data_IF_692013785472
#
_entry.id   IF_692013785472
#
_cell.length_a   1.000
_cell.length_b   1.000
_cell.length_c   1.000
_cell.angle_alpha   90.00
_cell.angle_beta   90.00
_cell.angle_gamma   90.00
#
_symmetry.space_group_name_H-M   'P 1'
#
loop_
_entity.id
_entity.type
_entity.pdbx_description
1 polymer ?
#
# COMPACT_ATOMS: atom_id res chain seq x y z
N UNK A 1 41.93 -23.53 80.15
CA UNK A 1 41.36 -23.03 79.58
C UNK A 1 40.08 -22.45 79.19
N UNK A 2 40.81 -21.33 79.12
CA UNK A 2 39.77 -19.86 78.59
C UNK A 2 40.41 -19.68 77.00
N UNK A 3 41.19 -20.13 76.37
CA UNK A 3 41.36 -19.42 75.20
C UNK A 3 40.76 -20.10 74.03
N UNK A 4 39.83 -20.97 74.41
CA UNK A 4 39.11 -21.60 72.92
C UNK A 4 37.58 -20.76 73.19
N UNK A 5 36.85 -20.08 74.46
CA UNK A 5 36.16 -18.97 73.81
C UNK A 5 35.89 -18.20 73.46
N UNK A 6 37.21 -17.67 73.00
CA UNK A 6 37.03 -15.97 72.27
C UNK A 6 36.83 -16.62 70.56
N UNK A 7 37.83 -17.17 70.23
CA UNK A 7 37.33 -17.87 68.66
C UNK A 7 36.07 -18.15 68.34
N UNK A 8 35.29 -19.01 69.53
CA UNK A 8 33.87 -18.85 69.08
C UNK A 8 32.93 -17.53 68.78
N UNK A 9 33.04 -16.82 69.64
CA UNK A 9 32.59 -15.32 69.79
C UNK A 9 33.39 -14.73 68.80
N UNK A 10 34.57 -14.45 68.15
CA UNK A 10 34.62 -14.10 66.54
C UNK A 10 33.79 -14.55 65.72
N UNK A 11 33.78 -15.69 65.41
CA UNK A 11 33.17 -16.63 64.50
C UNK A 11 31.56 -16.25 64.52
N UNK A 12 31.06 -16.05 65.18
CA UNK A 12 29.73 -15.95 65.63
C UNK A 12 29.13 -14.61 64.71
N UNK A 13 30.27 -13.08 65.70
CA UNK A 13 29.85 -11.69 65.24
C UNK A 13 30.37 -11.65 63.88
N UNK A 14 31.31 -12.53 63.19
CA UNK A 14 31.47 -12.57 61.53
C UNK A 14 30.04 -13.16 60.87
N UNK A 15 29.52 -14.01 61.29
CA UNK A 15 28.52 -14.95 60.90
C UNK A 15 26.50 -13.94 60.74
N UNK A 16 26.89 -13.14 61.91
CA UNK A 16 25.95 -11.90 61.89
C UNK A 16 26.07 -10.73 60.96
N UNK A 17 27.45 -10.48 60.74
CA UNK A 17 27.74 -9.48 59.44
C UNK A 17 27.55 -10.29 58.14
N UNK A 18 27.90 -11.37 58.11
CA UNK A 18 27.51 -11.97 56.65
C UNK A 18 26.30 -12.34 56.37
N UNK A 19 25.13 -12.57 57.32
CA UNK A 19 23.82 -12.79 57.31
C UNK A 19 23.38 -11.44 56.75
N UNK A 20 23.56 -10.41 57.25
CA UNK A 20 23.27 -9.30 56.93
C UNK A 20 23.65 -8.72 55.34
N UNK A 21 24.83 -8.74 55.21
CA UNK A 21 25.34 -8.55 53.87
C UNK A 21 24.94 -8.77 52.81
N UNK A 22 24.53 -10.71 53.02
CA UNK A 22 23.46 -10.98 52.03
C UNK A 22 22.41 -11.21 52.15
N UNK A 23 21.57 -10.72 53.28
CA UNK A 23 19.96 -9.77 52.99
C UNK A 23 20.20 -8.69 52.68
N UNK A 24 20.85 -7.50 52.68
CA UNK A 24 21.49 -6.75 51.68
C UNK A 24 21.38 -6.83 50.45
N UNK A 25 22.29 -7.65 49.38
CA UNK A 25 22.56 -8.10 48.80
C UNK A 25 21.47 -8.98 48.15
N UNK A 26 20.73 -9.77 48.68
CA UNK A 26 19.19 -10.00 48.12
C UNK A 26 18.36 -8.89 47.55
N UNK A 27 18.13 -8.08 49.17
CA UNK A 27 17.30 -7.18 48.49
C UNK A 27 17.83 -6.34 47.47
N UNK A 28 19.35 -6.08 46.94
CA UNK A 28 19.56 -5.33 46.02
C UNK A 28 19.43 -5.87 44.75
N UNK A 29 19.66 -7.00 44.39
CA UNK A 29 19.51 -8.17 43.04
C UNK A 29 17.83 -7.83 43.10
N UNK A 30 16.75 -7.85 44.50
CA UNK A 30 15.25 -7.92 43.93
C UNK A 30 14.93 -7.16 43.28
N UNK A 31 15.44 -5.63 43.96
CA UNK A 31 15.11 -3.98 43.32
C UNK A 31 15.50 -4.12 42.00
N UNK A 32 16.75 -4.61 41.63
CA UNK A 32 17.41 -4.42 40.46
C UNK A 32 16.62 -5.17 39.73
N UNK A 33 15.79 -6.34 40.15
CA UNK A 33 15.19 -7.55 39.01
C UNK A 33 13.96 -6.83 38.82
N UNK A 34 13.02 -5.69 39.83
CA UNK A 34 12.11 -5.08 39.56
C UNK A 34 12.05 -3.84 38.52
N UNK A 35 13.19 -3.16 38.82
CA UNK A 35 13.68 -2.07 38.31
C UNK A 35 14.37 -2.53 36.39
N UNK A 36 14.75 -3.83 36.34
CA UNK A 36 14.83 -4.22 34.79
C UNK A 36 13.69 -4.88 34.05
N UNK A 37 12.88 -5.59 35.14
CA UNK A 37 11.01 -6.11 34.91
C UNK A 37 10.16 -4.70 34.25
N UNK A 38 10.38 -3.83 35.29
CA UNK A 38 9.90 -2.65 35.01
C UNK A 38 10.36 -2.26 33.46
N UNK A 39 11.12 -1.74 33.48
CA UNK A 39 11.56 -0.88 31.94
C UNK A 39 11.57 -1.51 30.89
N UNK A 40 11.57 -3.32 31.05
CA UNK A 40 11.53 -4.21 30.06
C UNK A 40 9.59 -3.87 29.77
N UNK A 41 8.89 -4.36 30.80
CA UNK A 41 7.27 -3.83 30.69
C UNK A 41 7.14 -2.23 29.90
N UNK A 42 7.45 -1.30 30.28
CA UNK A 42 7.48 0.10 29.54
C UNK A 42 8.12 0.12 28.13
N UNK A 43 9.17 -0.47 27.51
CA UNK A 43 9.39 -0.63 26.57
C UNK A 43 8.16 -0.95 25.78
N UNK A 44 7.86 -2.28 25.99
CA UNK A 44 6.54 -3.30 25.45
C UNK A 44 5.25 -2.05 25.66
N UNK A 45 4.56 -1.59 26.53
CA UNK A 45 3.64 -0.58 26.85
C UNK A 45 4.09 0.29 25.66
N UNK A 46 4.90 1.07 25.21
CA UNK A 46 5.25 2.09 24.64
C UNK A 46 5.07 1.59 22.92
N UNK A 47 5.59 0.43 22.68
CA UNK A 47 5.25 -0.20 20.98
C UNK A 47 3.98 -0.42 21.00
N UNK A 48 3.59 -0.99 22.15
CA UNK A 48 1.48 -0.76 21.83
C UNK A 48 1.37 0.56 21.52
N UNK A 49 1.57 1.58 22.30
CA UNK A 49 0.82 2.01 22.31
C UNK A 49 1.58 2.78 20.74
N UNK A 50 2.37 3.01 20.05
CA UNK A 50 2.93 3.45 18.90
C UNK A 50 2.22 2.35 17.89
N UNK A 51 2.14 1.41 18.02
CA UNK A 51 1.45 0.26 17.53
C UNK A 51 -0.24 0.87 16.86
N UNK A 52 -0.90 0.91 18.28
CA UNK A 52 -2.02 1.13 17.97
C UNK A 52 -2.51 2.89 17.26
N UNK A 53 -1.54 3.90 17.60
CA UNK A 53 -1.36 4.93 17.01
C UNK A 53 -1.32 4.59 15.38
N UNK A 54 -0.59 4.03 14.97
CA UNK A 54 -0.54 3.40 13.78
C UNK A 54 -1.75 2.94 12.97
N UNK A 55 -2.93 2.47 13.89
CA UNK A 55 -3.42 1.28 12.93
C UNK A 55 -4.65 2.39 12.89
N UNK A 56 -4.71 3.45 13.99
CA UNK A 56 -5.58 4.36 13.71
C UNK A 56 -5.25 5.08 12.44
N UNK A 57 -3.58 6.03 12.39
CA UNK A 57 -3.56 6.47 11.36
C UNK A 57 -3.49 5.45 9.71
N UNK A 58 -3.12 4.39 9.87
CA UNK A 58 -3.68 3.74 8.53
C UNK A 58 -5.24 3.44 8.40
N UNK A 59 -5.86 3.91 9.28
CA UNK A 59 -7.31 3.43 9.61
C UNK A 59 -8.08 4.83 8.84
N UNK A 60 -7.15 6.11 8.88
CA UNK A 60 -7.74 7.39 8.57
C UNK A 60 -7.48 7.65 7.10
N UNK A 61 -6.10 6.29 6.45
CA UNK A 61 -5.59 6.83 5.17
C UNK A 61 -6.43 5.82 4.35
N UNK A 62 -7.09 4.73 4.90
CA UNK A 62 -7.71 3.94 4.07
C UNK A 62 -8.79 4.52 3.95
N UNK A 63 -9.43 5.27 5.30
CA UNK A 63 -10.88 6.14 4.73
C UNK A 63 -10.50 6.73 3.64
N UNK A 64 -9.56 8.01 3.84
CA UNK A 64 -9.62 8.86 2.48
C UNK A 64 -9.21 8.30 1.23
N UNK A 65 -8.62 6.95 1.04
CA UNK A 65 -8.57 6.51 -0.26
C UNK A 65 -9.96 6.05 -0.59
N UNK A 66 -10.24 5.03 0.52
CA UNK A 66 -12.38 4.69 0.00
C UNK A 66 -12.63 5.77 -0.29
N UNK A 67 -13.14 7.01 -0.12
CA UNK A 67 -13.62 8.24 -0.04
C UNK A 67 -12.93 8.50 -1.54
N UNK A 68 -11.87 8.92 -1.81
CA UNK A 68 -11.17 8.97 -3.34
C UNK A 68 -11.67 8.20 -4.43
N UNK A 69 -11.82 7.09 -3.97
CA UNK A 69 -12.11 5.73 -5.26
C UNK A 69 -13.64 5.99 -5.61
N UNK A 70 -14.75 6.61 -4.35
CA UNK A 70 -15.95 6.48 -4.49
C UNK A 70 -16.20 7.35 -4.95
N UNK A 71 -15.19 8.70 -4.79
CA UNK A 71 -15.69 9.60 -5.62
C UNK A 71 -15.51 9.58 -7.16
N UNK A 72 -14.35 9.26 -7.23
CA UNK A 72 -14.43 8.97 -8.93
C UNK A 72 -15.46 7.99 -9.59
N UNK A 73 -15.53 7.08 -8.69
CA UNK A 73 -16.45 6.05 -9.50
C UNK A 73 -18.10 6.52 -9.54
N UNK A 74 -18.54 7.96 -8.59
CA UNK A 74 -19.67 8.26 -8.78
C UNK A 74 -19.34 9.58 -9.88
N UNK A 75 -18.32 10.21 -9.96
CA UNK A 75 -18.23 11.04 -11.11
C UNK A 75 -18.20 10.19 -12.29
N UNK A 76 -17.63 8.91 -12.37
CA UNK A 76 -17.40 8.11 -13.79
C UNK A 76 -19.24 7.41 -13.99
N UNK A 77 -19.66 7.36 -13.51
CA UNK A 77 -21.43 6.33 -13.49
C UNK A 77 -22.06 8.04 -13.75
N UNK A 78 -21.59 9.22 -13.44
CA UNK A 78 -22.75 10.02 -13.90
C UNK A 78 -22.34 10.13 -15.25
N UNK A 79 -20.67 10.39 -16.00
CA UNK A 79 -20.68 10.73 -17.43
C UNK A 79 -21.04 9.34 -18.42
N UNK A 80 -21.38 8.14 -17.57
CA UNK A 80 -21.48 6.86 -18.51
C UNK A 80 -23.36 7.18 -18.58
N UNK A 81 -23.86 7.60 -17.57
CA UNK A 81 -25.23 8.22 -17.55
C UNK A 81 -25.19 9.53 -18.82
N UNK A 82 -24.81 10.04 -18.85
CA UNK A 82 -24.90 10.96 -20.08
C UNK A 82 -26.03 10.69 -21.11
N UNK A 83 -27.36 11.20 -21.35
CA UNK A 83 -28.19 11.06 -21.78
C UNK A 83 -27.85 11.33 -23.20
N UNK A 84 -26.61 12.62 -23.97
CA UNK A 84 -25.49 13.01 -24.86
C UNK A 84 -24.66 11.75 -25.45
N UNK A 85 -24.13 10.94 -24.58
CA UNK A 85 -23.19 9.71 -24.82
C UNK A 85 -24.60 8.49 -25.36
N UNK A 86 -25.34 8.32 -24.25
CA UNK A 86 -26.00 7.18 -24.85
C UNK A 86 -26.40 7.08 -26.01
N UNK A 87 -27.23 8.33 -26.54
CA UNK A 87 -27.80 8.42 -27.76
C UNK A 87 -26.69 8.27 -28.87
N UNK A 88 -25.31 8.92 -28.60
CA UNK A 88 -24.83 9.10 -29.73
C UNK A 88 -23.77 7.73 -29.69
N UNK A 89 -23.93 6.50 -28.72
CA UNK A 89 -23.76 4.87 -29.19
C UNK A 89 -24.72 4.52 -29.49
N UNK A 90 -26.31 4.14 -28.93
CA UNK A 90 -27.09 3.90 -29.78
C UNK A 90 -27.11 4.61 -31.18
N UNK A 91 -27.04 5.61 -31.88
CA UNK A 91 -26.79 5.68 -33.39
C UNK A 91 -26.06 5.05 -33.89
N UNK A 92 -24.69 4.81 -33.30
CA UNK A 92 -23.51 4.35 -33.71
C UNK A 92 -23.91 2.85 -34.06
N UNK A 93 -24.20 2.61 -32.90
CA UNK A 93 -24.67 0.59 -33.32
C UNK A 93 -26.18 0.68 -34.11
N UNK A 94 -26.97 1.66 -34.70
CA UNK A 94 -27.65 1.66 -35.62
C UNK A 94 -26.96 2.02 -37.19
N UNK A 95 -26.06 2.40 -37.35
CA UNK A 95 -25.26 2.67 -38.43
C UNK A 95 -24.23 1.85 -38.43
N UNK A 96 -24.03 0.25 -37.57
CA UNK A 96 -22.56 -0.81 -37.92
C UNK A 96 -21.46 0.71 -37.56
N UNK A 97 -21.34 0.83 -36.60
CA UNK A 97 -20.05 1.43 -36.64
C UNK A 97 -19.83 2.76 -37.58
N UNK A 98 -20.51 2.98 -39.13
CA UNK A 98 -19.47 3.86 -40.24
C UNK A 98 -19.57 5.36 -39.79
N UNK A 99 -20.74 5.41 -38.59
CA UNK A 99 -21.01 7.24 -38.57
C UNK A 99 -19.76 7.89 -38.30
N UNK A 100 -19.38 8.53 -39.26
CA UNK A 100 -18.25 9.75 -38.97
C UNK A 100 -18.50 10.91 -37.87
N UNK A 101 -19.71 11.30 -38.35
CA UNK A 101 -20.25 12.39 -37.24
C UNK A 101 -20.18 12.27 -36.05
N UNK A 102 -20.77 10.95 -35.84
CA UNK A 102 -21.56 10.21 -34.45
C UNK A 102 -20.01 9.88 -33.70
N UNK A 103 -18.67 9.47 -33.99
CA UNK A 103 -17.40 9.19 -33.79
C UNK A 103 -16.95 10.68 -33.23
N UNK A 104 -17.22 11.88 -34.07
CA UNK A 104 -16.59 12.91 -33.86
C UNK A 104 -17.28 13.43 -32.67
N UNK A 105 -18.86 13.33 -32.40
CA UNK A 105 -19.51 13.97 -31.50
C UNK A 105 -19.15 12.92 -29.57
N UNK A 106 -19.48 11.74 -30.11
CA UNK A 106 -18.23 10.61 -29.34
C UNK A 106 -17.14 11.04 -28.50
N UNK A 107 -16.22 11.77 -29.54
CA UNK A 107 -14.87 12.08 -29.43
C UNK A 107 -14.81 13.41 -28.52
N UNK A 108 -15.66 14.34 -29.04
CA UNK A 108 -15.76 15.67 -28.23
C UNK A 108 -16.78 15.81 -27.33
N UNK A 109 -17.65 14.89 -26.71
CA UNK A 109 -18.05 14.72 -25.23
C UNK A 109 -16.91 13.96 -24.67
N UNK A 110 -15.62 13.22 -24.59
CA UNK A 110 -14.87 12.49 -23.52
C UNK A 110 -13.87 13.79 -23.71
N UNK A 111 -13.52 14.40 -24.38
CA UNK A 111 -12.70 15.72 -23.95
C UNK A 111 -13.50 16.70 -23.01
N UNK A 112 -14.75 16.58 -23.57
CA UNK A 112 -15.47 17.80 -22.59
C UNK A 112 -15.43 17.51 -20.85
N UNK A 113 -15.62 16.07 -20.82
CA UNK A 113 -15.59 15.47 -19.83
C UNK A 113 -14.48 15.09 -19.00
N UNK A 114 -13.30 14.66 -20.14
CA UNK A 114 -12.03 14.99 -18.93
C UNK A 114 -11.47 16.17 -18.30
N UNK A 115 -11.76 16.93 -18.65
CA UNK A 115 -11.50 18.38 -17.77
C UNK A 115 -12.25 18.66 -16.48
N UNK A 116 -13.00 17.95 -16.70
CA UNK A 116 -14.05 17.76 -15.22
C UNK A 116 -13.45 16.35 -14.82
N UNK A 117 -13.43 15.40 -14.72
CA UNK A 117 -12.81 14.38 -14.45
C UNK A 117 -11.81 14.41 -13.74
N UNK A 118 -10.66 15.12 -13.48
CA UNK A 118 -9.36 14.97 -13.00
C UNK A 118 -8.33 13.53 -13.27
N UNK A 119 -9.17 13.13 -14.86
CA UNK A 119 -8.74 11.72 -15.11
C UNK A 119 -7.50 12.21 -16.48
N UNK A 120 -6.63 11.48 -15.93
CA UNK A 120 -5.27 11.21 -17.25
C UNK A 120 -6.15 11.00 -18.81
N UNK A 121 -6.34 10.52 -18.28
CA UNK A 121 -7.82 10.10 -20.25
C UNK A 121 -8.63 9.40 -19.73
N UNK A 122 -9.95 9.62 -20.28
CA UNK A 122 -11.08 8.73 -20.38
C UNK A 122 -11.20 7.77 -21.98
N UNK A 123 -11.37 6.70 -21.85
CA UNK A 123 -11.15 5.57 -23.16
C UNK A 123 -12.80 5.35 -23.03
N UNK A 124 -13.51 5.33 -24.40
CA UNK A 124 -14.49 4.68 -24.49
C UNK A 124 -14.33 3.55 -25.65
N UNK A 125 -14.96 2.19 -24.54
CA UNK A 125 -14.57 0.49 -25.55
C UNK A 125 -15.78 0.22 -26.32
N UNK A 126 -16.24 0.15 -27.45
CA UNK A 126 -17.29 -1.02 -27.56
C UNK A 126 -17.30 -2.20 -26.90
N UNK A 127 -18.33 -2.48 -26.52
CA UNK A 127 -18.95 -3.49 -25.74
C UNK A 127 -18.73 -5.28 -26.25
N UNK A 128 -18.15 -5.25 -26.94
CA UNK A 128 -17.80 -6.15 -28.10
C UNK A 128 -16.21 -6.17 -28.39
N UNK A 129 -15.33 -5.12 -28.31
CA UNK A 129 -13.84 -5.06 -28.82
C UNK A 129 -12.98 -4.43 -27.89
N UNK A 130 -12.03 -4.86 -28.21
CA UNK A 130 -10.66 -4.80 -27.06
C UNK A 130 -9.98 -3.36 -27.43
N UNK A 131 -10.92 -2.58 -28.62
CA UNK A 131 -10.16 -1.52 -29.14
C UNK A 131 -11.31 -0.40 -28.75
N UNK A 132 -10.77 0.97 -28.00
CA UNK A 132 -11.41 2.09 -27.97
C UNK A 132 -11.74 2.47 -29.32
N UNK A 133 -13.29 2.99 -29.41
CA UNK A 133 -13.78 3.77 -30.34
C UNK A 133 -13.21 5.08 -29.94
N UNK A 134 -13.25 5.76 -29.25
CA UNK A 134 -12.90 7.08 -28.98
C UNK A 134 -11.71 6.94 -27.28
N UNK A 135 -11.24 8.41 -27.74
CA UNK A 135 -9.94 8.46 -27.11
C UNK A 135 -10.24 9.92 -26.59
N UNK A 136 -10.47 10.68 -25.19
CA UNK A 136 -9.77 11.80 -24.81
C UNK A 136 -8.88 11.84 -23.87
N UNK A 137 -6.93 12.39 -23.82
CA UNK A 137 -6.36 12.53 -23.00
C UNK A 137 -5.70 14.07 -23.16
N UNK A 138 -4.95 13.84 -21.87
CA UNK A 138 -3.89 15.07 -21.35
C UNK A 138 -2.50 14.82 -22.40
N UNK A 139 -1.99 15.65 -22.43
CA UNK A 139 -0.46 15.40 -22.89
C UNK A 139 0.41 14.52 -22.45
N UNK A 140 0.92 13.59 -23.14
CA UNK A 140 2.13 12.85 -22.47
C UNK A 140 1.63 11.24 -21.59
N UNK A 141 0.67 11.20 -21.77
CA UNK A 141 -0.81 10.04 -21.16
C UNK A 141 -0.08 8.87 -22.47
N UNK A 142 0.31 7.99 -21.66
CA UNK A 142 0.09 6.33 -23.21
C UNK A 142 -0.68 6.17 -23.56
N UNK A 143 -0.36 5.30 -24.42
CA UNK A 143 -1.73 4.67 -25.45
C UNK A 143 -2.56 3.91 -24.40
N UNK A 144 -3.70 3.76 -25.17
CA UNK A 144 -5.18 2.98 -24.44
C UNK A 144 -4.24 1.68 -24.42
N UNK A 145 -4.90 1.38 -22.43
CA UNK A 145 -4.02 -0.24 -22.63
C UNK A 145 -4.64 -1.17 -23.03
N UNK A 146 -4.42 -2.10 -23.76
CA UNK A 146 -5.18 -3.50 -23.55
C UNK A 146 -5.40 -4.57 -23.35
N UNK A 147 -6.83 -4.21 -23.02
CA UNK A 147 -7.52 -4.91 -21.67
C UNK A 147 -7.95 -6.25 -22.50
N UNK A 148 -7.44 -7.61 -21.77
CA UNK A 148 -7.26 -8.99 -21.57
C UNK A 148 -8.50 -9.33 -21.38
N UNK A 149 -9.33 -10.27 -22.20
CA UNK A 149 -10.75 -10.82 -22.18
C UNK A 149 -11.04 -10.91 -20.27
N UNK A 150 -10.20 -11.42 -19.89
CA UNK A 150 -11.08 -11.49 -18.34
C UNK A 150 -10.98 -9.40 -17.79
N UNK A 151 -10.38 -8.77 -18.31
CA UNK A 151 -9.75 -7.34 -17.36
C UNK A 151 -11.56 -6.78 -18.26
N UNK A 152 -11.70 -6.60 -19.68
CA UNK A 152 -13.10 -6.59 -19.67
C UNK A 152 -14.59 -6.83 -19.26
N UNK A 153 -14.24 -8.36 -19.29
CA UNK A 153 -16.00 -8.61 -18.15
C UNK A 153 -15.87 -7.88 -16.82
N UNK A 154 -14.64 -7.58 -16.21
CA UNK A 154 -14.24 -7.37 -14.95
C UNK A 154 -15.05 -5.66 -15.30
N UNK A 155 -14.50 -4.69 -16.03
CA UNK A 155 -14.74 -3.68 -16.55
C UNK A 155 -16.06 -3.56 -16.89
N UNK A 156 -16.39 -4.33 -17.73
CA UNK A 156 -18.34 -4.26 -17.98
C UNK A 156 -19.00 -4.55 -16.54
N UNK A 157 -18.60 -5.26 -15.80
CA UNK A 157 -19.09 -5.66 -13.81
C UNK A 157 -18.95 -4.29 -13.50
N UNK A 158 -18.19 -3.13 -13.96
CA UNK A 158 -17.45 -1.82 -13.46
C UNK A 158 -16.69 -1.64 -12.34
N UNK A 159 -15.55 -2.96 -12.13
CA UNK A 159 -14.50 -3.17 -11.65
C UNK A 159 -13.25 -1.56 -11.73
N UNK A 160 -13.01 -1.85 -10.72
CA UNK A 160 -11.48 -0.81 -11.07
C UNK A 160 -10.61 -1.67 -11.16
N UNK A 161 -9.59 -1.32 -12.08
CA UNK A 161 -8.52 -2.01 -12.53
C UNK A 161 -7.19 -1.63 -12.67
N UNK A 162 -6.23 -2.59 -12.19
CA UNK A 162 -4.76 -1.70 -12.06
C UNK A 162 -4.11 -2.16 -13.25
N UNK A 163 -3.83 -0.98 -13.58
CA UNK A 163 -2.40 -1.60 -15.06
C UNK A 163 -1.42 -0.97 -14.87
N UNK A 164 -0.44 -0.79 -15.78
CA UNK A 164 0.96 -0.66 -15.86
C UNK A 164 1.52 0.20 -17.03
N UNK A 165 2.28 1.31 -17.25
CA UNK A 165 2.56 1.65 -18.33
C UNK A 165 4.03 2.13 -18.34
N UNK A 166 4.96 1.54 -19.04
CA UNK A 166 6.05 2.05 -19.15
C UNK A 166 7.14 1.85 -17.37
N UNK A 167 6.39 0.77 -16.43
CA UNK A 167 6.30 0.81 -15.31
C UNK A 167 5.74 1.65 -14.00
N UNK A 168 5.14 2.50 -14.47
CA UNK A 168 4.78 3.39 -13.84
C UNK A 168 2.97 2.81 -13.08
N UNK A 169 2.73 2.73 -12.28
CA UNK A 169 1.51 1.77 -11.69
C UNK A 169 -0.15 3.22 -12.50
N UNK A 170 -0.86 2.69 -13.06
CA UNK A 170 -1.68 3.42 -13.37
C UNK A 170 -3.37 2.62 -12.50
N UNK A 171 -4.63 3.51 -12.44
CA UNK A 171 -5.73 2.84 -12.03
C UNK A 171 -6.36 3.60 -12.99
N UNK A 172 -7.68 2.33 -13.30
CA UNK A 172 -7.87 2.29 -14.52
C UNK A 172 -9.75 1.61 -13.64
N UNK A 173 -10.37 3.07 -13.58
CA UNK A 173 -11.70 2.93 -13.20
C UNK A 173 -12.76 2.31 -14.62
N UNK A 174 -13.68 1.92 -14.34
CA UNK A 174 -14.55 1.38 -15.60
C UNK A 174 -15.42 1.67 -15.41
N UNK A 175 -16.64 2.01 -15.83
CA UNK A 175 -18.45 1.97 -15.83
C UNK A 175 -18.74 1.81 -17.17
N UNK A 176 -19.73 0.66 -17.30
CA UNK A 176 -20.37 0.65 -18.45
C UNK A 176 -21.33 1.53 -18.98
N UNK A 177 -21.53 1.65 -19.83
CA UNK A 177 -22.82 2.69 -20.31
C UNK A 177 -23.71 2.02 -20.93
N UNK A 178 -25.14 1.73 -20.08
CA UNK A 178 -25.95 0.98 -20.12
C UNK A 178 -27.09 1.51 -21.10
N UNK A 179 -27.96 0.75 -21.76
CA UNK A 179 -29.18 1.19 -22.51
C UNK A 179 -30.48 1.33 -22.10
N UNK A 180 -31.54 1.56 -21.97
CA UNK A 180 -32.91 1.56 -21.71
C UNK A 180 -32.92 0.48 -20.71
N UNK A 181 -32.53 -0.94 -21.12
CA UNK A 181 -33.04 -2.04 -21.18
C UNK A 181 -32.01 -3.01 -20.51
N UNK A 182 -30.77 -2.33 -19.83
CA UNK A 182 -29.65 -2.52 -19.11
C UNK A 182 -28.46 -3.14 -19.45
N UNK A 183 -28.57 -3.04 -21.13
CA UNK A 183 -27.16 -4.20 -21.61
C UNK A 183 -26.41 -2.77 -22.19
N UNK A 184 -25.29 -3.50 -22.02
CA UNK A 184 -24.30 -2.84 -21.99
C UNK A 184 -23.46 -2.18 -23.22
N UNK A 185 -23.80 -1.19 -23.85
CA UNK A 185 -23.34 -0.76 -24.86
C UNK A 185 -22.00 0.06 -25.32
N UNK A 186 -21.54 -0.35 -24.14
CA UNK A 186 -19.69 0.48 -24.23
C UNK A 186 -19.24 0.49 -22.51
N UNK A 187 -17.81 0.78 -22.84
CA UNK A 187 -17.16 0.61 -21.48
C UNK A 187 -17.02 1.63 -21.32
N UNK A 188 -16.85 2.92 -20.57
CA UNK A 188 -16.27 4.01 -20.28
C UNK A 188 -14.93 3.39 -19.25
N UNK A 189 -14.03 3.57 -19.69
CA UNK A 189 -12.26 3.70 -18.52
C UNK A 189 -12.11 5.48 -18.49
N UNK A 190 -11.57 5.68 -17.19
CA UNK A 190 -10.47 6.93 -16.63
C UNK A 190 -9.39 6.32 -15.77
N UNK A 191 -8.55 6.50 -16.42
CA UNK A 191 -7.37 6.35 -16.16
C UNK A 191 -6.66 7.97 -15.32
N UNK A 192 -5.82 7.11 -14.60
CA UNK A 192 -5.23 7.56 -13.19
C UNK A 192 -4.06 7.21 -12.76
N UNK A 193 -3.09 8.37 -12.97
CA UNK A 193 -1.26 8.06 -12.52
C UNK A 193 -1.71 8.18 -10.93
N UNK A 194 -1.00 6.76 -10.41
CA UNK A 194 -1.64 6.28 -8.99
C UNK A 194 -0.63 7.22 -8.30
N UNK A 195 0.62 8.07 -8.26
CA UNK A 195 1.62 8.98 -7.89
C UNK A 195 0.89 10.22 -7.71
N UNK A 196 0.40 10.60 -8.94
CA UNK A 196 -0.40 11.74 -8.85
C UNK A 196 -1.66 12.20 -8.10
N UNK A 197 -2.55 10.80 -8.00
CA UNK A 197 -4.50 11.03 -7.54
C UNK A 197 -3.73 10.26 -6.11
N UNK A 198 -2.81 9.39 -5.63
CA UNK A 198 -2.82 8.60 -4.33
C UNK A 198 -1.64 8.78 -3.74
N UNK A 199 -0.38 9.33 -3.87
CA UNK A 199 0.44 9.97 -2.93
C UNK A 199 0.25 11.00 -2.36
N UNK A 200 -0.03 12.24 -2.69
CA UNK A 200 -1.09 12.95 -2.00
C UNK A 200 -1.94 12.68 -0.46
N UNK A 201 -2.12 11.20 -0.53
CA UNK A 201 -3.46 10.88 0.48
C UNK A 201 -2.07 10.22 1.98
N UNK A 202 -1.39 9.25 1.18
CA UNK A 202 -0.34 9.02 1.81
C UNK A 202 1.25 9.46 2.19
N UNK A 203 1.35 10.41 1.82
CA UNK A 203 2.93 11.28 1.97
C UNK A 203 3.04 12.28 3.46
N UNK A 204 1.65 12.75 3.52
CA UNK A 204 1.54 13.64 4.29
C UNK A 204 1.11 12.99 6.23
N UNK A 205 0.77 11.35 5.82
CA UNK A 205 -0.01 10.68 6.79
C UNK A 205 1.25 9.51 7.82
N UNK A 206 1.72 10.70 8.21
CA UNK A 206 2.89 9.67 9.53
C UNK A 206 3.12 9.81 10.45
N UNK A 207 3.50 8.59 11.62
CA UNK A 207 4.10 9.15 12.74
C UNK A 207 5.48 9.31 12.76
N UNK A 208 5.62 10.50 13.96
CA UNK A 208 6.67 11.62 13.80
C UNK A 208 7.71 11.18 12.53
N UNK A 209 9.00 11.44 12.97
CA UNK A 209 10.13 11.74 11.53
C UNK A 209 10.52 10.39 11.05
N UNK A 210 10.66 9.19 11.93
CA UNK A 210 10.79 7.77 10.87
C UNK A 210 9.83 7.61 10.07
N UNK A 211 8.45 7.57 10.67
CA UNK A 211 7.32 6.72 10.15
C UNK A 211 7.15 7.19 8.56
N UNK A 212 6.55 6.17 7.64
CA UNK A 212 6.00 6.48 6.10
C UNK A 212 5.13 5.56 6.26
N UNK A 213 4.33 5.76 5.49
CA UNK A 213 3.08 5.62 4.62
C UNK A 213 3.12 5.59 2.98
N UNK A 214 2.68 3.92 2.95
CA UNK A 214 2.87 3.86 1.28
C UNK A 214 1.70 2.62 0.96
N UNK A 215 1.40 2.52 -0.08
CA UNK A 215 0.72 1.39 -0.93
C UNK A 215 1.33 0.69 -1.82
N UNK A 216 1.14 -0.57 -0.93
CA UNK A 216 1.35 -1.88 -2.02
C UNK A 216 0.27 -2.75 -2.93
N UNK A 217 0.80 -3.07 -4.16
CA UNK A 217 -0.16 -3.56 -5.70
C UNK A 217 -0.19 -4.98 -5.13
N UNK A 218 -0.81 -5.85 -6.07
CA UNK A 218 -0.73 -7.20 -6.77
C UNK A 218 0.51 -7.99 -6.78
N UNK A 219 1.30 -8.29 -5.55
CA UNK A 219 2.98 -9.14 -6.19
C UNK A 219 3.93 -8.32 -4.81
N UNK A 220 3.62 -7.22 -4.27
CA UNK A 220 4.36 -6.35 -3.08
C UNK A 220 4.67 -5.33 -3.80
N UNK A 221 4.90 -4.89 -5.08
CA UNK A 221 5.33 -3.67 -5.61
C UNK A 221 4.90 -2.65 -4.99
N UNK A 222 5.39 -1.17 -4.48
CA UNK A 222 4.86 -0.29 -3.90
C UNK A 222 4.27 0.50 -5.19
N UNK A 223 3.33 0.87 -4.84
CA UNK A 223 2.46 1.64 -5.62
C UNK A 223 2.75 3.26 -5.64
N UNK A 224 3.26 3.85 -4.60
CA UNK A 224 3.36 5.33 -4.42
C UNK A 224 4.64 5.17 -3.93
N UNK A 225 5.41 6.44 -4.44
CA UNK A 225 7.23 6.50 -3.95
C UNK A 225 7.61 6.26 -2.69
N UNK A 226 8.22 5.72 -2.67
CA UNK A 226 8.78 5.82 -0.67
C UNK A 226 9.48 7.05 -0.36
N UNK A 227 9.50 7.41 0.31
CA UNK A 227 10.51 8.65 1.01
C UNK A 227 11.94 8.67 1.07
N UNK A 228 12.19 6.96 1.48
CA UNK A 228 13.82 6.60 1.45
C UNK A 228 14.37 6.56 -0.10
N UNK A 229 13.50 7.12 -1.40
CA UNK A 229 14.36 6.50 -2.20
C UNK A 229 15.82 7.06 -2.49
N UNK A 230 16.28 8.14 -1.60
CA UNK A 230 18.05 8.71 -1.68
C UNK A 230 18.42 7.81 -1.00
N UNK A 231 18.17 7.40 0.26
CA UNK A 231 18.54 6.57 0.95
C UNK A 231 19.36 5.25 0.26
N UNK A 232 18.28 4.39 -0.74
CA UNK A 232 18.23 3.41 -1.42
C UNK A 232 18.89 3.30 -2.74
N UNK A 233 18.88 4.33 -3.15
CA UNK A 233 19.62 4.92 -4.86
C UNK A 233 20.73 5.13 -4.74
N UNK A 234 21.96 5.06 -3.23
CA UNK A 234 23.16 5.18 -3.44
C UNK A 234 23.46 3.61 -3.21
N UNK A 235 22.85 2.67 -2.80
CA UNK A 235 22.98 1.24 -2.99
C UNK A 235 23.25 0.38 -4.19
N UNK A 236 24.66 -0.33 -4.19
CA UNK A 236 25.05 -0.86 -5.16
C UNK A 236 23.85 -1.87 -6.09
N UNK A 237 23.41 -2.62 -4.72
CA UNK A 237 22.08 -3.45 -5.34
C UNK A 237 20.80 -2.58 -6.55
N UNK A 238 20.79 -1.55 -5.78
CA UNK A 238 19.69 -0.63 -6.66
C UNK A 238 20.41 -0.21 -7.65
N UNK A 239 21.49 0.19 -7.76
CA UNK A 239 22.54 0.89 -8.70
C UNK A 239 22.72 -0.16 -10.10
N UNK A 240 22.93 -1.48 -9.69
CA UNK A 240 23.43 -2.61 -10.89
C UNK A 240 22.12 -2.71 -11.59
N UNK A 241 20.80 -2.36 -11.51
CA UNK A 241 19.51 -2.96 -11.92
C UNK A 241 19.29 -1.93 -13.24
N UNK A 242 19.69 -0.77 -13.31
CA UNK A 242 19.81 0.60 -13.80
C UNK A 242 18.29 1.22 -12.84
N UNK A 243 17.99 2.29 -13.56
CA UNK A 243 17.00 3.38 -13.08
C UNK A 243 15.70 3.09 -12.34
N UNK A 244 15.51 1.78 -12.33
CA UNK A 244 14.03 1.13 -12.17
C UNK A 244 14.27 0.90 -10.79
N UNK A 245 14.18 2.40 -9.96
CA UNK A 245 13.56 2.72 -8.83
C UNK A 245 11.97 2.73 -8.91
N UNK A 246 11.30 2.92 -10.03
CA UNK A 246 10.08 2.16 -10.36
C UNK A 246 9.61 1.16 -9.94
N UNK A 247 9.07 0.65 -9.34
CA UNK A 247 8.64 -0.94 -8.70
C UNK A 247 9.67 -1.25 -7.68
N UNK A 248 9.28 -0.71 -6.94
CA UNK A 248 10.39 -1.36 -5.58
C UNK A 248 9.31 -2.11 -4.70
N UNK A 249 9.79 -3.24 -4.54
CA UNK A 249 9.18 -4.73 -3.97
C UNK A 249 9.52 -4.30 -2.09
N UNK A 250 7.84 -4.79 -1.50
CA UNK A 250 8.04 -4.72 -0.26
C UNK A 250 8.64 -6.08 0.10
N UNK A 251 10.06 -6.14 0.06
CA UNK A 251 10.45 -7.56 0.28
C UNK A 251 11.44 -6.98 0.75
N UNK A 252 11.69 -8.22 2.10
CA UNK A 252 12.96 -7.71 3.32
C UNK A 252 14.22 -8.85 2.72
N UNK A 253 15.61 -7.67 2.58
CA UNK A 253 16.27 -8.02 2.21
C UNK A 253 17.42 -9.18 3.14
N UNK A 254 16.31 -9.20 4.38
CA UNK A 254 17.56 -10.68 5.62
C UNK A 254 18.23 -9.29 6.40
N UNK A 255 18.24 -8.38 5.72
CA UNK A 255 19.67 -7.62 6.78
C UNK A 255 19.35 -6.36 6.69
N UNK A 256 20.18 -4.98 7.12
CA UNK A 256 19.89 -3.67 7.15
C UNK A 256 21.18 -3.38 6.37
N UNK A 257 20.34 -2.87 4.90
CA UNK A 257 21.05 -2.54 3.86
C UNK A 257 21.75 -1.10 4.16
N UNK A 258 21.51 -0.32 4.54
CA UNK A 258 22.11 0.94 5.33
C UNK A 258 23.07 1.05 6.15
N UNK A 259 23.49 -0.32 6.90
CA UNK A 259 24.43 -1.17 7.53
C UNK A 259 25.54 -1.98 7.02
N UNK A 260 25.62 -1.97 5.24
CA UNK A 260 26.14 -2.31 4.64
C UNK A 260 26.10 -4.10 4.44
N UNK A 261 25.17 -4.55 4.93
CA UNK A 261 24.50 -6.32 4.59
C UNK A 261 24.15 -5.55 2.83
N UNK A 262 24.70 -7.20 2.61
CA UNK A 262 24.56 -7.93 1.17
C UNK A 262 24.07 -8.90 1.14
N UNK A 263 22.76 -8.79 0.50
CA UNK A 263 22.03 -9.81 -0.06
C UNK A 263 22.08 -10.93 -0.29
N UNK A 264 21.50 -12.30 -0.41
CA UNK A 264 21.81 -13.57 -1.64
C UNK A 264 20.70 -12.73 -2.30
N UNK A 265 21.21 -12.73 -3.78
CA UNK A 265 20.62 -12.87 -5.04
C UNK A 265 19.72 -11.28 -5.16
N UNK A 266 19.42 -10.72 -6.22
CA UNK A 266 18.55 -10.01 -6.49
C UNK A 266 17.39 -9.78 -6.17
N UNK A 267 16.68 -8.16 -5.83
CA UNK A 267 16.07 -7.70 -4.92
C UNK A 267 14.31 -8.51 -5.44
N UNK A 268 14.08 -9.30 -6.56
CA UNK A 268 12.84 -9.99 -7.14
C UNK A 268 12.78 -11.52 -6.33
N UNK A 269 14.00 -11.91 -5.97
CA UNK A 269 14.10 -13.07 -5.13
C UNK A 269 13.64 -12.94 -3.78
N UNK A 270 13.64 -12.31 -2.94
CA UNK A 270 13.54 -11.68 -1.45
C UNK A 270 12.39 -11.97 -1.26
N UNK A 271 12.54 -12.54 0.08
CA UNK A 271 11.12 -12.88 0.27
C UNK A 271 10.12 -11.35 0.94
N UNK A 272 8.92 -11.34 0.83
CA UNK A 272 7.70 -10.15 1.08
C UNK A 272 8.16 -10.00 2.47
N UNK A 273 8.16 -8.93 3.19
CA UNK A 273 8.15 -8.13 4.52
C UNK A 273 6.63 -8.78 4.92
N UNK A 274 6.99 -8.78 6.52
CA UNK A 274 5.56 -9.59 7.15
C UNK A 274 4.79 -8.77 6.41
N UNK A 275 3.96 -7.69 6.61
CA UNK A 275 3.17 -6.66 5.77
C UNK A 275 2.70 -7.01 4.44
N UNK A 276 3.80 -7.01 3.67
CA UNK A 276 3.53 -7.22 2.27
C UNK A 276 3.24 -8.75 2.05
N UNK A 277 3.45 -9.69 3.45
CA UNK A 277 2.84 -10.84 2.91
C UNK A 277 1.15 -11.31 3.77
N UNK A 278 0.84 -10.09 4.75
CA UNK A 278 -0.18 -10.40 5.13
C UNK A 278 -1.33 -9.55 4.17
N UNK A 279 -0.30 -8.56 3.18
CA UNK A 279 -1.53 -7.94 2.72
C UNK A 279 -2.14 -8.56 1.17
N UNK A 280 -0.81 -9.40 0.58
CA UNK A 280 -0.82 -10.45 0.16
C UNK A 280 -2.15 -11.93 0.17
N UNK A 281 -2.40 -11.77 1.56
CA UNK A 281 -2.99 -13.26 2.05
C UNK A 281 -4.57 -12.08 2.36
N UNK A 282 -4.71 -11.36 2.21
CA UNK A 282 -5.95 -10.80 2.61
C UNK A 282 -5.93 -10.02 3.99
N UNK A 283 -5.10 -10.09 4.29
CA UNK A 283 -5.22 -9.90 5.87
C UNK A 283 -4.93 -8.30 6.55
N UNK A 284 -5.34 -7.71 7.07
CA UNK A 284 -5.41 -6.30 7.89
C UNK A 284 -4.57 -7.14 8.99
N UNK A 285 -3.87 -6.10 9.90
CA UNK A 285 -3.16 -6.28 11.05
C UNK A 285 -1.94 -5.55 11.43
N UNK A 286 -1.27 -5.80 12.53
CA UNK A 286 -0.09 -4.43 13.04
C UNK A 286 1.30 -5.83 13.53
N UNK A 287 2.08 -5.34 13.90
CA UNK A 287 3.46 -5.78 14.86
C UNK A 287 4.17 -4.67 15.22
N UNK A 288 3.92 -4.89 16.74
CA UNK A 288 4.31 -4.13 17.77
C UNK A 288 5.96 -4.38 18.36
N UNK A 289 6.14 -5.83 17.98
CA UNK A 289 7.08 -6.11 18.57
C UNK A 289 8.56 -5.71 17.35
N UNK A 290 8.31 -5.63 16.22
CA UNK A 290 8.27 -5.20 14.58
C UNK A 290 9.00 -6.54 14.16
N UNK A 291 9.21 -5.89 13.08
CA UNK A 291 9.68 -6.66 11.58
C UNK A 291 10.56 -5.98 10.46
N UNK A 292 11.46 -6.56 9.90
CA UNK A 292 12.05 -5.63 8.81
C UNK A 292 11.57 -5.50 7.70
N UNK A 293 11.66 -3.87 7.79
CA UNK A 293 11.22 -3.25 6.29
C UNK A 293 11.96 -3.66 4.97
N UNK A 294 11.41 -3.19 3.70
CA UNK A 294 12.14 -3.19 2.48
C UNK A 294 13.68 -2.85 2.30
N UNK A 295 14.09 -1.95 3.56
CA UNK A 295 15.89 -1.57 3.76
C UNK A 295 16.54 -2.26 4.41
N UNK A 296 15.30 -3.33 5.72
CA UNK A 296 15.96 -4.49 6.12
C UNK A 296 16.23 -3.79 7.77
N UNK A 297 15.74 -2.45 7.64
CA UNK A 297 15.46 -1.95 8.92
C UNK A 297 14.25 -2.14 10.24
N UNK A 298 14.33 -2.49 11.28
CA UNK A 298 13.66 -2.70 12.62
C UNK A 298 12.41 -1.66 12.58
N UNK A 299 11.14 -2.19 12.30
CA UNK A 299 10.30 -1.08 12.42
C UNK A 299 8.61 -1.89 12.78
N UNK A 300 7.89 -0.61 13.77
CA UNK A 300 6.95 -1.43 13.76
C UNK A 300 6.00 -0.98 12.94
N UNK A 301 4.45 -1.42 12.59
CA UNK A 301 3.61 -1.24 11.31
C UNK A 301 2.42 -1.49 11.99
N UNK A 302 1.72 -0.98 11.36
CA UNK A 302 0.23 -1.27 10.91
C UNK A 302 -0.21 -1.23 9.61
N UNK A 303 -1.00 -2.17 9.41
CA UNK A 303 -1.64 -2.03 7.59
C UNK A 303 -2.84 -2.84 7.42
N UNK A 304 -3.52 -2.38 6.16
CA UNK A 304 -5.20 -2.61 6.00
C UNK A 304 -4.88 -2.94 4.31
N UNK A 305 -5.77 -4.16 4.42
CA UNK A 305 -6.40 -4.85 2.91
C UNK A 305 -7.57 -4.31 3.04
N UNK A 306 -7.72 -3.64 2.14
CA UNK A 306 -9.09 -3.45 1.21
C UNK A 306 -9.25 -4.09 -0.26
N UNK A 307 -10.38 -4.08 0.42
CA UNK A 307 -11.09 -5.29 -1.35
C UNK A 307 -11.67 -4.84 -2.29
N UNK A 308 -12.26 -3.43 -2.17
CA UNK A 308 -12.69 -2.38 -3.02
C UNK A 308 -11.28 -1.84 -3.91
N UNK A 309 -10.13 -1.99 -3.18
CA UNK A 309 -8.87 -1.52 -3.26
C UNK A 309 -7.80 -2.56 -3.86
N UNK A 310 -8.17 -3.62 -4.06
CA UNK A 310 -7.10 -4.93 -3.66
C UNK A 310 -6.79 -4.92 -5.16
N UNK A 311 -5.94 -4.13 -5.48
CA UNK A 311 -5.55 -3.70 -6.80
C UNK A 311 -4.65 -4.49 -7.58
N UNK A 312 -4.91 -5.37 -8.34
CA UNK A 312 -4.45 -7.04 -8.80
C UNK A 312 -4.00 -8.05 -7.89
N UNK A 313 -4.49 -8.03 -6.66
CA UNK A 313 -5.07 -9.07 -6.14
C UNK A 313 -6.27 -9.87 -6.20
N UNK A 314 -6.50 -11.35 -6.68
CA UNK A 314 -7.40 -11.96 -6.78
C UNK A 314 -8.57 -11.99 -5.41
N UNK A 315 -9.64 -10.93 -5.78
CA UNK A 315 -10.35 -11.15 -4.51
C UNK A 315 -11.19 -12.82 -4.60
N UNK A 316 -10.78 -13.19 -3.32
CA UNK A 316 -11.70 -14.24 -2.64
C UNK A 316 -13.40 -14.10 -2.57
N UNK A 317 -14.17 -14.61 -3.37
CA UNK A 317 -15.28 -14.70 -3.11
C UNK A 317 -15.34 -15.21 -1.62
N UNK A 318 -16.02 -14.54 -0.60
CA UNK A 318 -16.60 -14.99 0.41
C UNK A 318 -18.07 -15.65 -0.48
#
# INVERSE_FOLDING_TARGET
MEKFGLLGLLLEKNRLGRSGYLLMFIYLLAVLGVVLYGLGRMDRQLRQEVAASLVTLNGSVRASLERWHQTMQRELRHLAADPALRQALQRLEAEEGRGQQTHRLIQDLCRTHLQVAGAEALYLYPSDSQMPMAQACSEGVPAPPQLTQPQVQRALAGETLLTHADTRPLLLLANPVLDASGRPLAMLLALFDVEDSLHPLVENVRLGQSGETYLVGGQGHLLTQSRFMQELAGLSHFARHGRQLQGLRAADPGGNLLRGHSPQGPPRQWPLTQMAKALSLGQSGMDAQGYRDYRGVMVIGAWSWSGPLAWGWPRRST
#
